data_IF_216379221372
#
_entry.id   IF_216379221372
#
_cell.length_a   1.000
_cell.length_b   1.000
_cell.length_c   1.000
_cell.angle_alpha   90.00
_cell.angle_beta   90.00
_cell.angle_gamma   90.00
#
_symmetry.space_group_name_H-M   'P 1'
#
loop_
_entity.id
_entity.type
_entity.pdbx_description
1 polymer ?
#
# COMPACT_ATOMS: atom_id res chain seq x y z
N UNK A 1 -8.20 1.31 -8.90
CA UNK A 1 -9.01 1.13 -7.98
C UNK A 1 -9.89 -0.38 -8.08
N UNK A 2 -10.83 -0.66 -8.90
CA UNK A 2 -11.09 -2.26 -9.34
C UNK A 2 -10.14 -3.49 -9.06
N UNK A 3 -8.74 -3.20 -9.34
CA UNK A 3 -7.56 -4.28 -8.52
C UNK A 3 -7.76 -4.28 -7.32
N UNK A 4 -8.09 -3.26 -6.13
CA UNK A 4 -8.08 -3.39 -4.90
C UNK A 4 -9.35 -3.68 -4.43
N UNK A 5 -10.43 -3.44 -4.97
CA UNK A 5 -11.90 -4.17 -4.19
C UNK A 5 -11.63 -5.78 -4.63
N UNK A 6 -10.78 -6.31 -5.79
CA UNK A 6 -10.86 -8.02 -6.37
C UNK A 6 -9.75 -8.59 -4.87
N UNK A 7 -9.04 -7.63 -4.44
CA UNK A 7 -7.71 -8.48 -3.08
C UNK A 7 -8.97 -8.65 -1.84
N UNK A 8 -9.36 -8.01 -1.73
CA UNK A 8 -10.04 -7.78 0.02
C UNK A 8 -9.33 -7.41 1.13
N UNK A 9 -10.13 -7.54 2.28
CA UNK A 9 -9.21 -7.85 3.43
C UNK A 9 -7.90 -6.38 4.12
N UNK A 10 -7.51 -6.88 4.14
CA UNK A 10 -5.84 -6.21 5.14
C UNK A 10 -5.29 -5.42 3.45
N UNK A 11 -5.06 -6.13 2.35
CA UNK A 11 -4.69 -5.52 1.23
C UNK A 11 -5.55 -4.07 1.07
N UNK A 12 -6.81 -4.18 0.94
CA UNK A 12 -7.78 -2.96 0.73
C UNK A 12 -7.63 -1.83 1.91
N UNK A 13 -7.72 -2.03 3.17
CA UNK A 13 -7.17 -1.28 4.40
C UNK A 13 -5.68 -0.85 4.05
N UNK A 14 -5.00 -1.71 3.97
CA UNK A 14 -3.16 -0.98 3.35
C UNK A 14 -3.30 -0.10 2.54
N UNK A 15 -4.44 -0.54 1.40
CA UNK A 15 -4.47 0.75 -0.01
C UNK A 15 -4.91 2.08 0.18
N UNK A 16 -6.18 1.92 1.23
CA UNK A 16 -7.00 3.34 1.64
C UNK A 16 -5.73 3.96 2.72
N UNK A 17 -5.43 3.13 3.50
CA UNK A 17 -4.36 3.93 4.04
C UNK A 17 -3.45 4.93 3.43
N UNK A 18 -2.71 3.94 2.21
CA UNK A 18 -1.54 4.72 1.59
C UNK A 18 -2.61 5.90 1.02
N UNK A 19 -3.48 6.08 0.39
CA UNK A 19 -4.55 6.99 -0.31
C UNK A 19 -4.71 8.43 1.10
N UNK A 20 -4.88 7.63 2.46
CA UNK A 20 -5.13 8.61 3.33
C UNK A 20 -4.15 9.54 3.84
N UNK A 21 -3.03 8.55 3.54
CA UNK A 21 -1.46 9.45 3.46
C UNK A 21 -1.46 10.26 2.05
N UNK A 22 -1.56 10.07 1.83
CA UNK A 22 -1.38 10.50 0.10
C UNK A 22 -2.15 12.03 -0.06
N UNK A 23 -3.31 11.93 0.13
CA UNK A 23 -4.34 13.03 0.59
C UNK A 23 -4.23 14.03 1.48
N UNK A 24 -3.81 13.64 2.78
CA UNK A 24 -3.07 14.61 3.72
C UNK A 24 -1.83 15.36 2.95
N UNK A 25 -0.78 14.86 2.65
CA UNK A 25 0.67 14.85 2.45
C UNK A 25 0.89 15.57 1.05
N UNK A 26 0.22 15.53 -0.06
CA UNK A 26 0.15 15.28 -1.22
C UNK A 26 1.74 14.71 -1.69
N UNK A 27 2.44 13.66 -1.03
CA UNK A 27 3.55 12.94 -1.60
C UNK A 27 3.20 11.55 -2.13
N UNK A 28 3.59 11.39 -3.05
CA UNK A 28 3.31 9.64 -3.55
C UNK A 28 4.34 8.75 -2.77
N UNK A 29 5.20 8.99 -2.13
CA UNK A 29 6.20 8.50 -1.42
C UNK A 29 5.53 8.82 -0.15
N UNK A 30 5.07 7.40 0.62
CA UNK A 30 4.76 6.87 1.76
C UNK A 30 5.44 6.02 2.64
N UNK A 31 5.47 6.50 3.58
CA UNK A 31 6.41 5.92 4.77
C UNK A 31 4.98 5.19 5.78
N UNK A 32 4.94 3.51 5.80
CA UNK A 32 4.04 2.74 6.25
C UNK A 32 4.14 2.53 7.52
N UNK A 33 4.14 3.68 8.56
CA UNK A 33 4.88 3.65 10.19
C UNK A 33 3.77 2.47 10.61
N UNK A 34 4.25 1.55 11.10
CA UNK A 34 3.20 0.65 12.35
C UNK A 34 1.90 1.18 13.01
N UNK A 35 2.61 2.34 13.44
CA UNK A 35 1.61 3.50 14.18
C UNK A 35 0.62 3.49 13.60
N UNK A 36 0.54 3.57 12.03
CA UNK A 36 -0.65 3.89 11.42
C UNK A 36 -1.69 3.22 11.39
N UNK A 37 -1.06 1.93 11.73
CA UNK A 37 -1.95 0.79 11.57
C UNK A 37 -2.08 0.08 13.43
N UNK A 38 -1.73 0.87 14.01
CA UNK A 38 -2.17 0.61 15.58
C UNK A 38 -3.67 0.89 15.82
N UNK A 39 -4.28 0.36 16.66
CA UNK A 39 -5.53 -0.13 16.70
C UNK A 39 -6.36 -0.49 15.60
N UNK A 40 -6.31 -0.70 14.60
CA UNK A 40 -6.81 -1.63 13.33
C UNK A 40 -7.50 -2.71 13.44
N UNK A 41 -6.31 -3.99 14.39
CA UNK A 41 -6.66 -5.21 14.76
C UNK A 41 -5.93 -5.81 13.98
N UNK A 42 -4.93 -5.10 12.75
CA UNK A 42 -4.08 -5.45 11.75
C UNK A 42 -2.74 -6.30 12.26
N UNK A 43 -2.93 -7.32 12.24
CA UNK A 43 -1.03 -8.24 11.96
C UNK A 43 -0.34 -7.57 11.56
N UNK A 44 0.76 -7.46 11.86
CA UNK A 44 2.00 -6.58 11.46
C UNK A 44 2.34 -7.83 10.22
N UNK A 45 2.06 -9.15 9.87
CA UNK A 45 2.40 -10.25 9.42
C UNK A 45 1.44 -10.22 7.93
N UNK A 46 -0.12 -9.64 8.07
CA UNK A 46 -1.12 -9.44 7.27
C UNK A 46 -0.72 -7.76 6.21
N UNK A 47 -0.34 -6.96 7.00
CA UNK A 47 0.47 -5.68 6.79
C UNK A 47 1.37 -6.07 5.62
N UNK A 48 2.42 -7.22 5.85
CA UNK A 48 3.39 -7.22 4.89
C UNK A 48 2.43 -8.18 3.53
N UNK A 49 1.89 -9.07 4.28
CA UNK A 49 0.91 -10.29 2.71
C UNK A 49 0.24 -8.71 1.87
N UNK A 50 0.09 -8.18 2.78
CA UNK A 50 -1.05 -6.86 1.90
C UNK A 50 -0.29 -5.85 0.89
N UNK A 51 0.97 -6.07 1.26
CA UNK A 51 1.93 -5.14 0.44
C UNK A 51 2.34 -6.09 -0.31
N UNK A 52 3.01 -6.97 -0.88
CA UNK A 52 2.83 -7.79 -1.37
C UNK A 52 1.93 -8.26 -2.69
N UNK A 53 0.64 -8.10 -2.13
CA UNK A 53 -0.27 -8.21 -2.96
C UNK A 53 -0.39 -7.13 -3.75
N UNK A 54 -0.64 -5.75 -3.45
CA UNK A 54 -0.54 -4.33 -3.48
C UNK A 54 0.19 -4.19 -4.26
N UNK A 55 1.66 -4.59 -4.46
CA UNK A 55 2.96 -4.04 -5.35
C UNK A 55 2.35 -5.43 -6.59
N UNK A 56 2.52 -6.21 -6.35
CA UNK A 56 1.80 -7.62 -7.42
C UNK A 56 0.93 -7.37 -8.61
N UNK A 57 -0.43 -6.61 -7.64
CA UNK A 57 -1.01 -5.79 -8.78
C UNK A 57 -0.65 -4.47 -9.38
N UNK A 58 0.44 -3.75 -8.92
CA UNK A 58 1.00 -2.82 -9.82
C UNK A 58 0.20 -1.38 -9.07
N UNK A 59 -0.16 -1.50 -7.85
CA UNK A 59 -1.10 -0.17 -7.01
C UNK A 59 -0.27 0.22 -6.21
N UNK A 60 0.81 -0.07 -5.78
CA UNK A 60 2.26 0.47 -5.26
C UNK A 60 3.18 0.35 -5.51
N UNK A 61 4.86 1.00 -5.57
CA UNK A 61 5.99 0.72 -5.96
C UNK A 61 6.60 0.31 -5.03
N UNK A 62 7.61 -0.76 -4.89
CA UNK A 62 8.37 -1.14 -3.16
C UNK A 62 9.38 -0.31 -3.87
N UNK A 63 9.78 0.94 -2.62
CA UNK A 63 10.58 1.84 -2.41
C UNK A 63 12.26 1.30 -1.69
N UNK A 64 11.66 1.03 -0.49
CA UNK A 64 12.58 0.42 0.54
C UNK A 64 11.67 -0.30 1.43
N UNK A 65 12.06 -2.03 1.65
CA UNK A 65 11.82 -2.95 2.29
C UNK A 65 12.52 -3.56 3.25
N UNK A 66 13.18 -3.36 4.19
CA UNK A 66 13.94 -4.07 5.25
C UNK A 66 13.43 -4.69 6.26
N UNK A 67 13.73 -6.08 6.76
CA UNK A 67 12.95 -6.73 8.09
C UNK A 67 13.66 -5.74 8.81
N UNK A 68 12.02 -5.46 9.91
CA UNK A 68 12.25 -4.42 11.23
C UNK A 68 12.65 -3.05 10.97
N UNK A 69 12.44 -2.44 9.56
CA UNK A 69 12.07 -1.07 9.36
C UNK A 69 10.92 -0.89 8.59
N UNK A 70 10.69 0.46 9.10
CA UNK A 70 9.04 1.24 8.34
C UNK A 70 9.36 1.24 7.04
N UNK A 71 8.60 0.40 6.25
CA UNK A 71 8.65 -0.08 4.73
C UNK A 71 8.22 1.33 3.95
N UNK A 72 8.55 1.44 3.24
CA UNK A 72 8.44 3.18 1.94
C UNK A 72 7.97 2.58 0.50
N UNK A 73 6.64 2.82 0.17
CA UNK A 73 6.54 2.68 -0.77
C UNK A 73 5.86 4.05 -1.64
N UNK A 74 5.81 4.04 -3.33
CA UNK A 74 5.31 4.85 -4.01
C UNK A 74 3.87 4.22 -4.06
N UNK A 75 2.91 5.17 -3.77
CA UNK A 75 1.30 5.13 -4.72
C UNK A 75 1.60 5.23 -6.12
N UNK A 76 1.20 4.99 -6.76
CA UNK A 76 0.81 4.45 -8.29
C UNK A 76 -0.91 5.42 -8.11
N UNK A 77 -0.52 6.72 -8.40
CA UNK A 77 -1.86 7.32 -8.51
C UNK A 77 -2.15 7.33 -10.22
N UNK A 78 -1.76 6.86 -11.52
CA UNK A 78 -2.04 6.61 -12.32
C UNK A 78 -2.24 5.27 -12.61
N UNK A 79 -3.38 4.90 -12.56
CA UNK A 79 -3.71 3.86 -12.69
C UNK A 79 -3.83 3.02 -13.99
N UNK A 80 -3.86 4.13 -15.18
CA UNK A 80 -3.15 4.03 -16.96
C UNK A 80 -2.17 3.56 -17.11
N UNK A 81 -1.24 3.55 -16.31
CA UNK A 81 0.36 3.05 -16.34
C UNK A 81 0.43 1.85 -16.15
N UNK A 82 -0.10 0.82 -15.22
CA UNK A 82 -0.50 -0.16 -14.84
C UNK A 82 -1.14 -1.26 -15.62
N UNK A 83 -2.12 -0.40 -16.60
CA UNK A 83 -2.39 -1.61 -17.76
C UNK A 83 -2.35 -1.58 -18.62
N UNK A 84 -1.17 -0.21 -19.04
CA UNK A 84 -0.23 -0.32 -20.56
C UNK A 84 1.04 -1.62 -20.06
N UNK A 85 0.84 -2.24 -18.88
CA UNK A 85 2.48 -3.54 -18.45
C UNK A 85 1.04 -4.87 -18.62
N UNK A 86 0.13 -5.26 -19.24
CA UNK A 86 -0.17 -6.29 -18.94
C UNK A 86 -1.17 -6.85 -20.78
#
# INVERSE_FOLDING_TARGET
MKRAMTLGGPALCVYFACWTLYSATRKTEIQLRRDFFDNTGLAGSSISKALKHLIGAGLINEIRRERGKTPIVELVIDQRKVYAKY
#
